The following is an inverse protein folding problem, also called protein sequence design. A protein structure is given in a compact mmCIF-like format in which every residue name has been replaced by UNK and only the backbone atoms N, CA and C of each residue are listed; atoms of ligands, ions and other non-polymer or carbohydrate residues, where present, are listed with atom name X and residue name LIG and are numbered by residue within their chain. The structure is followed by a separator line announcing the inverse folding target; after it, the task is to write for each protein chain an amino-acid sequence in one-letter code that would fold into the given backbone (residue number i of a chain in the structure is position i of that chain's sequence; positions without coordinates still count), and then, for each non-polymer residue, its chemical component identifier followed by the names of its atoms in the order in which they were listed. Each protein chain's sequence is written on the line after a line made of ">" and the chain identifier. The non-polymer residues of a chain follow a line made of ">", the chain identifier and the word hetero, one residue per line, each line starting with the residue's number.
data_IF_662416068828
#
_entry.id   IF_662416068828
#
_cell.length_a   1.000
_cell.length_b   1.000
_cell.length_c   1.000
_cell.angle_alpha   90.00
_cell.angle_beta   90.00
_cell.angle_gamma   90.00
#
_symmetry.space_group_name_H-M   'P 1'
#
loop_
_entity.id
_entity.type
_entity.pdbx_description
1 polymer ?
#
# COMPACT_ATOMS: atom_id res chain seq x y z
N UNK A 1 16.51 -15.95 35.17
CA UNK A 1 16.36 -15.78 33.49
C UNK A 1 16.37 -14.33 33.55
N UNK A 2 17.22 -13.41 32.62
CA UNK A 2 17.18 -12.40 32.28
C UNK A 2 16.09 -12.01 32.32
N UNK A 3 15.99 -10.72 32.66
CA UNK A 3 14.54 -10.03 32.03
C UNK A 3 14.39 -9.41 30.44
N UNK A 4 16.43 -8.93 30.50
CA UNK A 4 16.46 -8.92 28.86
C UNK A 4 16.08 -9.61 27.72
N UNK A 5 16.37 -11.42 28.32
CA UNK A 5 16.61 -12.40 27.38
C UNK A 5 14.79 -12.45 27.34
N UNK A 6 14.09 -12.73 28.30
CA UNK A 6 12.44 -12.77 28.43
C UNK A 6 11.40 -11.26 27.06
N UNK A 7 12.12 -10.10 27.29
CA UNK A 7 11.75 -9.15 26.70
C UNK A 7 11.95 -9.54 24.59
N UNK A 8 13.47 -10.01 24.84
CA UNK A 8 13.63 -10.54 23.65
C UNK A 8 12.94 -11.94 22.69
N UNK A 9 12.55 -12.83 23.92
CA UNK A 9 11.82 -13.97 23.43
C UNK A 9 10.80 -13.21 23.45
N UNK A 10 9.89 -12.54 23.98
CA UNK A 10 8.34 -12.13 23.75
C UNK A 10 8.10 -11.76 22.34
N UNK A 11 9.40 -10.21 22.14
CA UNK A 11 9.26 -9.79 20.90
C UNK A 11 9.31 -10.52 19.44
N UNK A 12 10.50 -11.91 19.73
CA UNK A 12 10.16 -12.77 18.56
C UNK A 12 9.62 -13.86 18.27
N UNK A 13 8.50 -14.09 19.50
CA UNK A 13 7.40 -14.94 19.84
C UNK A 13 6.09 -14.43 18.97
N UNK A 14 5.86 -12.88 18.79
CA UNK A 14 5.15 -12.22 18.36
C UNK A 14 5.05 -12.10 17.06
N UNK A 15 6.15 -12.37 16.15
CA UNK A 15 6.92 -12.32 14.81
C UNK A 15 6.08 -13.22 13.77
N UNK A 16 5.70 -14.14 14.39
CA UNK A 16 4.85 -15.81 13.61
C UNK A 16 3.92 -15.49 13.44
N UNK A 17 2.85 -14.69 13.55
CA UNK A 17 1.49 -14.86 13.08
C UNK A 17 1.64 -13.90 11.98
N UNK A 18 1.46 -14.83 10.92
CA UNK A 18 1.10 -14.77 9.80
C UNK A 18 1.53 -13.81 8.59
N UNK A 19 2.52 -14.24 7.75
CA UNK A 19 3.13 -13.42 6.53
C UNK A 19 1.98 -12.91 5.66
N UNK A 20 0.90 -12.80 5.94
CA UNK A 20 0.02 -12.10 5.09
C UNK A 20 -0.32 -10.69 5.29
N UNK A 21 0.31 -9.77 6.30
CA UNK A 21 -0.14 -8.90 6.12
C UNK A 21 0.88 -7.93 5.04
N UNK A 22 1.99 -8.49 4.92
CA UNK A 22 2.61 -8.35 3.71
C UNK A 22 2.01 -8.67 2.28
N UNK A 23 1.46 -9.44 2.49
CA UNK A 23 0.62 -9.95 0.58
C UNK A 23 -0.78 -9.33 1.07
N UNK A 24 -1.33 -9.17 1.74
CA UNK A 24 -2.40 -8.08 1.92
C UNK A 24 -2.00 -6.62 1.36
N UNK A 25 -1.12 -5.83 2.01
CA UNK A 25 -0.59 -4.98 1.45
C UNK A 25 0.04 -5.23 -0.14
N UNK A 26 0.21 -6.00 -0.35
CA UNK A 26 0.82 -6.00 -1.88
C UNK A 26 -0.51 -6.10 -2.69
N UNK A 27 -1.92 -7.61 -2.56
CA UNK A 27 -2.46 -7.15 -3.32
C UNK A 27 -3.81 -5.93 -3.22
N UNK A 28 -3.68 -4.92 -2.21
CA UNK A 28 -4.38 -3.73 -1.90
C UNK A 28 -3.08 -2.89 -3.37
N UNK A 29 -1.92 -2.51 -2.98
CA UNK A 29 -0.97 -2.05 -3.83
C UNK A 29 -1.16 -2.35 -5.54
N UNK A 30 -1.98 -3.40 -5.60
CA UNK A 30 -1.79 -3.81 -7.07
C UNK A 30 -3.28 -3.88 -7.36
N UNK A 31 -4.35 -3.60 -6.45
CA UNK A 31 -5.75 -3.42 -6.44
C UNK A 31 -5.81 -1.45 -6.93
N UNK A 32 -4.86 -0.94 -6.12
CA UNK A 32 -4.68 0.78 -6.41
C UNK A 32 -3.90 1.24 -7.57
N UNK A 33 -2.66 0.26 -7.90
CA UNK A 33 -2.57 0.54 -9.24
C UNK A 33 -3.27 -0.50 -10.47
N UNK A 34 -4.14 -0.79 -10.23
CA UNK A 34 -4.97 -1.31 -11.83
C UNK A 34 -5.97 -0.06 -11.24
N UNK A 35 -6.38 0.60 -10.50
CA UNK A 35 -7.97 1.68 -10.63
C UNK A 35 -6.94 2.50 -11.49
N UNK A 36 -6.33 3.33 -10.79
CA UNK A 36 -5.06 4.70 -11.49
C UNK A 36 -4.95 4.30 -13.04
N UNK A 37 -3.95 2.94 -13.28
CA UNK A 37 -4.28 2.61 -14.78
C UNK A 37 -5.46 2.91 -15.18
N UNK A 38 -6.55 2.27 -14.96
CA UNK A 38 -8.29 2.50 -15.77
C UNK A 38 -8.49 4.01 -15.78
N UNK A 39 -8.15 4.60 -14.95
CA UNK A 39 -8.32 6.24 -14.79
C UNK A 39 -7.37 7.06 -15.85
N UNK A 40 -6.51 7.03 -15.86
CA UNK A 40 -5.63 7.09 -17.06
C UNK A 40 -5.92 6.90 -18.49
N UNK A 41 -6.17 5.66 -18.67
CA UNK A 41 -6.71 5.05 -19.98
C UNK A 41 -8.14 6.07 -20.53
N UNK A 42 -9.33 6.00 -19.18
CA UNK A 42 -10.23 6.50 -19.81
C UNK A 42 -10.50 7.92 -20.00
N UNK A 43 -8.93 8.63 -19.41
CA UNK A 43 -8.56 10.01 -20.09
C UNK A 43 -8.03 10.01 -21.30
N UNK A 44 -7.94 8.98 -21.69
CA UNK A 44 -6.63 8.89 -23.04
C UNK A 44 -4.89 8.61 -22.48
N UNK A 45 -4.94 8.50 -21.59
CA UNK A 45 -3.41 8.62 -20.94
C UNK A 45 -2.52 7.27 -20.89
N UNK A 46 -1.12 7.68 -20.84
CA UNK A 46 -0.60 6.18 -20.25
C UNK A 46 -0.27 6.49 -18.95
N UNK A 47 -0.41 5.68 -17.99
CA UNK A 47 -0.12 5.68 -16.78
C UNK A 47 1.75 6.11 -16.52
N UNK A 48 2.13 6.72 -15.90
CA UNK A 48 3.86 6.72 -15.18
C UNK A 48 4.31 7.97 -16.58
N UNK A 49 3.58 8.03 -17.81
CA UNK A 49 4.20 8.67 -18.72
C UNK A 49 3.97 10.20 -18.89
N UNK A 50 2.71 10.65 -17.89
CA UNK A 50 2.19 11.88 -17.66
C UNK A 50 2.27 12.37 -15.98
N UNK A 51 3.05 13.20 -15.38
CA UNK A 51 3.77 13.50 -14.44
C UNK A 51 4.12 14.90 -13.70
N UNK A 52 4.00 15.23 -12.54
CA UNK A 52 3.87 16.98 -12.30
C UNK A 52 3.19 17.64 -12.47
N UNK A 53 3.21 19.20 -12.62
CA UNK A 53 2.28 20.29 -11.83
C UNK A 53 1.81 20.73 -13.21
N UNK A 54 2.35 20.15 -14.50
CA UNK A 54 1.48 20.70 -15.67
C UNK A 54 0.74 19.67 -16.10
N UNK A 55 0.36 18.39 -15.35
CA UNK A 55 -0.30 17.18 -15.84
C UNK A 55 -1.92 17.56 -15.73
N UNK A 56 -3.05 17.20 -16.93
CA UNK A 56 -4.04 17.73 -16.85
C UNK A 56 -4.71 17.51 -15.61
N UNK A 57 -5.81 18.27 -15.18
CA UNK A 57 -6.45 18.22 -13.85
C UNK A 57 -6.99 16.90 -13.95
N UNK A 58 -7.59 16.00 -14.60
CA UNK A 58 -7.80 14.86 -15.00
C UNK A 58 -7.05 13.47 -14.15
N UNK A 59 -5.82 13.81 -14.52
CA UNK A 59 -4.25 12.76 -14.34
C UNK A 59 -4.09 13.15 -12.78
N UNK A 60 -4.10 14.98 -12.20
CA UNK A 60 -3.92 15.12 -11.10
C UNK A 60 -4.77 14.65 -9.78
N UNK A 61 -6.07 14.60 -10.55
CA UNK A 61 -6.86 13.54 -9.93
C UNK A 61 -7.12 12.26 -9.55
N UNK A 62 -6.54 11.74 -10.65
CA UNK A 62 -6.41 10.06 -10.64
C UNK A 62 -5.25 9.97 -9.45
N UNK A 63 -4.16 10.81 -9.70
CA UNK A 63 -3.25 10.39 -8.63
C UNK A 63 -3.24 10.58 -7.52
N UNK A 64 -3.68 11.91 -7.26
CA UNK A 64 -4.43 11.77 -5.87
C UNK A 64 -5.33 11.00 -5.06
N UNK A 65 -5.96 10.25 -6.03
CA UNK A 65 -6.95 9.32 -5.59
C UNK A 65 -5.96 7.78 -5.10
N UNK A 66 -5.34 7.96 -6.13
CA UNK A 66 -4.08 6.70 -6.31
C UNK A 66 -3.39 7.14 -4.69
N UNK A 67 -2.47 8.13 -4.60
CA UNK A 67 -2.19 7.97 -3.20
C UNK A 67 -2.82 8.17 -2.09
N UNK A 68 -4.06 8.31 -1.63
CA UNK A 68 -5.42 8.20 -1.06
C UNK A 68 -5.45 6.47 -0.59
N UNK A 69 -5.67 6.52 -1.97
CA UNK A 69 -5.44 4.30 -2.25
C UNK A 69 -4.24 3.83 -1.68
N UNK A 70 -3.41 4.21 -1.35
CA UNK A 70 -2.00 3.62 -1.24
C UNK A 70 -1.77 3.85 0.17
N UNK A 71 -2.11 5.01 0.49
CA UNK A 71 -2.01 5.42 1.99
C UNK A 71 -2.89 4.41 3.09
N UNK A 72 -4.15 3.75 2.41
CA UNK A 72 -5.14 3.38 3.09
C UNK A 72 -4.46 1.68 3.27
N UNK A 73 -3.66 1.60 2.13
CA UNK A 73 -3.11 -0.09 1.95
C UNK A 73 -1.61 -0.31 3.63
N UNK A 74 -1.89 0.80 3.72
CA UNK A 74 -0.88 0.30 5.26
C UNK A 74 -1.79 0.12 6.59
N UNK A 75 -2.68 0.29 6.56
CA UNK A 75 -3.49 -0.54 7.31
C UNK A 75 -3.42 -2.17 6.85
N UNK A 76 -3.76 -2.28 5.97
CA UNK A 76 -3.09 -3.83 5.90
C UNK A 76 -2.16 -3.97 5.85
N UNK A 77 -0.81 -3.58 5.71
CA UNK A 77 0.09 -4.10 6.76
C UNK A 77 0.10 -4.00 7.78
N UNK A 78 -0.20 -3.25 8.49
CA UNK A 78 0.09 -3.25 9.94
C UNK A 78 -1.23 -3.96 10.81
N UNK A 79 -2.27 -4.56 9.78
CA UNK A 79 -2.98 -5.61 10.81
C UNK A 79 -2.76 -6.58 11.12
N UNK A 80 -3.60 -7.11 12.01
CA UNK A 80 -2.46 -8.57 12.56
C UNK A 80 -3.91 -9.94 11.37
N UNK A 81 -2.71 -10.95 11.43
CA UNK A 81 -3.63 -11.63 10.71
C UNK A 81 -4.52 -12.88 11.14
N UNK A 82 -4.38 -13.03 12.40
CA UNK A 82 -5.80 -13.37 12.88
C UNK A 82 -5.69 -13.02 14.49
#
# INVERSE_FOLDING_TARGET
>A
MNRFAITVFSVLALADSGTAGPAAYGICQAGCSAIVMACYSAAGFTWGATMGASAPATILACNAAFGTCQAACAAALLAPTL
#
